data_IF_682851435224
#
_entry.id   IF_682851435224
#
_cell.length_a   1.000
_cell.length_b   1.000
_cell.length_c   1.000
_cell.angle_alpha   90.00
_cell.angle_beta   90.00
_cell.angle_gamma   90.00
#
_symmetry.space_group_name_H-M   'P 1'
#
loop_
_entity.id
_entity.type
_entity.pdbx_description
1 polymer ?
#
# COMPACT_ATOMS: atom_id res chain seq x y z
N UNK A 1 -9.94 3.27 -24.52
CA UNK A 1 -11.41 4.38 -24.84
C UNK A 1 -12.67 3.78 -23.99
N UNK A 2 -13.11 3.87 -23.66
CA UNK A 2 -14.33 3.50 -22.53
C UNK A 2 -14.89 4.49 -21.80
N UNK A 3 -14.46 5.93 -21.74
CA UNK A 3 -15.27 6.87 -20.68
C UNK A 3 -16.11 7.81 -21.56
N UNK A 4 -16.24 7.66 -23.04
CA UNK A 4 -17.14 8.91 -23.63
C UNK A 4 -18.57 8.10 -23.72
N UNK A 5 -18.89 6.81 -23.07
CA UNK A 5 -20.61 6.24 -23.03
C UNK A 5 -20.75 7.38 -21.76
N UNK A 6 -20.38 7.58 -20.59
CA UNK A 6 -21.37 7.69 -19.40
C UNK A 6 -21.59 9.42 -19.45
N UNK A 7 -21.10 10.09 -20.30
CA UNK A 7 -21.32 12.14 -20.67
C UNK A 7 -22.71 11.61 -21.54
N UNK A 8 -22.95 10.78 -22.34
CA UNK A 8 -23.87 10.80 -23.42
C UNK A 8 -25.36 9.79 -22.64
N UNK A 9 -25.21 9.32 -22.06
CA UNK A 9 -26.03 8.71 -20.96
C UNK A 9 -27.07 9.78 -20.15
N UNK A 10 -26.18 11.18 -19.38
CA UNK A 10 -26.71 12.06 -18.48
C UNK A 10 -27.92 12.99 -19.64
N UNK A 11 -26.61 13.37 -20.93
CA UNK A 11 -27.81 14.21 -21.93
C UNK A 11 -29.18 13.35 -22.38
N UNK A 12 -28.96 11.98 -22.65
CA UNK A 12 -30.02 11.76 -23.06
C UNK A 12 -31.38 11.36 -21.98
N UNK A 13 -31.02 11.70 -20.58
CA UNK A 13 -31.83 11.27 -19.55
C UNK A 13 -32.19 13.06 -19.41
N UNK A 14 -31.79 14.24 -19.60
CA UNK A 14 -32.04 15.15 -19.27
C UNK A 14 -32.97 15.89 -20.31
N UNK A 15 -32.61 15.09 -21.90
CA UNK A 15 -33.87 15.61 -22.96
C UNK A 15 -35.22 14.53 -22.80
N UNK A 16 -34.75 13.65 -22.06
CA UNK A 16 -36.28 13.01 -22.32
C UNK A 16 -37.22 13.73 -20.69
N UNK A 17 -36.60 13.95 -19.91
CA UNK A 17 -37.28 15.17 -18.60
C UNK A 17 -38.01 16.47 -19.57
N UNK A 18 -37.60 16.75 -20.43
CA UNK A 18 -38.50 17.60 -21.58
C UNK A 18 -39.40 17.67 -22.24
N UNK A 19 -39.52 16.31 -21.92
CA UNK A 19 -40.27 15.53 -23.59
C UNK A 19 -41.67 15.49 -22.50
N UNK A 20 -41.50 14.95 -21.01
CA UNK A 20 -42.61 14.40 -20.22
C UNK A 20 -42.84 15.54 -19.81
N UNK A 21 -43.95 16.39 -20.50
CA UNK A 21 -44.93 16.95 -20.14
C UNK A 21 -45.43 17.79 -19.23
N UNK A 22 -44.54 18.48 -18.62
CA UNK A 22 -44.98 19.44 -17.75
C UNK A 22 -45.26 20.72 -18.56
N UNK A 23 -46.39 21.06 -19.24
CA UNK A 23 -46.44 21.96 -19.71
C UNK A 23 -46.77 23.10 -18.66
N UNK A 24 -46.21 24.22 -18.76
CA UNK A 24 -47.03 25.35 -17.98
C UNK A 24 -48.43 25.81 -18.26
N UNK A 25 -49.51 25.23 -17.13
CA UNK A 25 -50.86 25.70 -17.75
C UNK A 25 -51.19 27.09 -17.72
N UNK A 26 -50.92 28.11 -18.91
CA UNK A 26 -51.50 29.36 -19.35
C UNK A 26 -52.93 28.92 -18.46
N UNK A 27 -52.54 29.69 -17.02
CA UNK A 27 -53.90 30.39 -16.23
C UNK A 27 -53.90 31.69 -16.95
N UNK A 28 -55.14 31.16 -17.65
CA UNK A 28 -55.81 32.28 -18.73
C UNK A 28 -56.76 32.90 -16.98
N UNK A 29 -56.50 33.69 -17.04
CA UNK A 29 -57.20 34.66 -15.96
C UNK A 29 -58.47 34.58 -15.39
N UNK A 30 -59.52 34.41 -14.31
CA UNK A 30 -60.45 34.56 -13.40
C UNK A 30 -60.09 36.03 -12.76
N UNK A 31 -60.82 37.08 -13.20
CA UNK A 31 -60.29 38.07 -12.03
C UNK A 31 -61.34 38.02 -10.99
N UNK A 32 -60.93 37.35 -10.36
CA UNK A 32 -62.05 37.36 -8.61
C UNK A 32 -61.15 38.77 -7.91
N UNK A 33 -61.82 40.04 -8.09
CA UNK A 33 -61.11 40.97 -7.19
C UNK A 33 -61.44 40.19 -6.08
N UNK A 34 -60.16 40.29 -5.60
CA UNK A 34 -59.87 40.01 -3.64
C UNK A 34 -59.45 41.20 -3.37
N UNK A 35 -59.93 41.67 -2.71
CA UNK A 35 -60.46 43.00 -2.02
C UNK A 35 -58.93 42.52 -0.70
N UNK A 36 -57.84 43.15 -0.67
CA UNK A 36 -56.55 43.29 -0.07
C UNK A 36 -57.22 44.46 0.90
N UNK A 37 -57.63 43.39 2.02
CA UNK A 37 -57.80 44.04 3.33
C UNK A 37 -56.40 44.12 3.47
N UNK A 38 -56.13 45.33 4.24
CA UNK A 38 -54.80 45.83 4.73
C UNK A 38 -54.90 45.64 6.12
N UNK A 39 -54.98 44.39 6.58
CA UNK A 39 -55.07 43.52 7.44
C UNK A 39 -53.82 43.86 8.14
N UNK A 40 -52.95 44.61 8.55
CA UNK A 40 -51.97 44.98 9.83
C UNK A 40 -51.18 43.38 10.28
N UNK A 41 -50.09 42.92 9.80
CA UNK A 41 -49.98 42.20 10.56
C UNK A 41 -49.85 42.21 12.02
N UNK A 42 -50.47 41.53 13.57
CA UNK A 42 -50.56 41.77 14.59
C UNK A 42 -48.87 41.48 14.74
N UNK A 43 -48.66 41.82 16.18
CA UNK A 43 -47.28 41.75 16.23
C UNK A 43 -47.15 40.33 17.12
N UNK A 44 -47.93 39.48 17.39
CA UNK A 44 -47.77 38.48 17.81
C UNK A 44 -47.28 37.64 16.72
N UNK A 45 -48.40 37.67 15.35
CA UNK A 45 -47.54 37.17 13.85
C UNK A 45 -46.53 36.88 13.51
N UNK A 46 -46.17 38.21 13.48
CA UNK A 46 -44.30 39.06 13.15
C UNK A 46 -43.47 38.11 14.56
N UNK A 47 -43.68 38.21 15.54
CA UNK A 47 -42.84 36.96 16.67
C UNK A 47 -42.82 35.65 16.47
N UNK A 48 -44.16 34.81 16.27
CA UNK A 48 -44.10 33.58 15.34
C UNK A 48 -43.43 33.30 14.11
N UNK A 49 -43.29 34.05 13.20
CA UNK A 49 -42.11 34.12 11.92
C UNK A 49 -40.70 34.28 12.27
N UNK A 50 -40.63 35.00 12.85
CA UNK A 50 -39.19 35.16 13.07
C UNK A 50 -39.12 33.77 13.94
N UNK A 51 -39.83 33.52 15.25
CA UNK A 51 -39.55 31.94 15.93
C UNK A 51 -39.12 31.11 15.15
N UNK A 52 -40.17 30.61 13.81
CA UNK A 52 -40.10 29.86 13.08
C UNK A 52 -38.75 30.09 12.20
N UNK A 53 -38.51 30.95 11.45
CA UNK A 53 -37.46 31.33 10.86
C UNK A 53 -35.84 31.06 11.80
N UNK A 54 -35.78 31.21 12.94
CA UNK A 54 -34.38 31.06 13.28
C UNK A 54 -34.52 29.36 14.13
N UNK A 55 -35.31 28.75 14.13
CA UNK A 55 -35.84 27.17 14.56
C UNK A 55 -34.84 26.84 12.85
N UNK A 56 -35.70 27.29 11.91
CA UNK A 56 -35.07 26.35 10.86
C UNK A 56 -33.79 26.48 10.04
N UNK A 57 -33.44 28.05 10.38
CA UNK A 57 -31.78 28.26 10.16
C UNK A 57 -30.92 27.58 11.00
N UNK A 58 -31.42 27.17 12.35
CA UNK A 58 -30.82 26.46 13.48
C UNK A 58 -30.53 24.84 12.63
N UNK A 59 -31.83 24.47 12.57
CA UNK A 59 -32.07 22.96 11.92
C UNK A 59 -30.98 22.93 10.51
N UNK A 60 -31.36 23.83 9.84
CA UNK A 60 -30.31 23.88 7.85
C UNK A 60 -28.94 23.72 8.93
N UNK A 61 -28.61 24.55 9.76
CA UNK A 61 -27.56 24.88 10.01
C UNK A 61 -26.68 23.86 10.33
N UNK A 62 -27.19 22.38 11.11
CA UNK A 62 -26.87 21.76 11.73
C UNK A 62 -27.01 20.35 10.98
N UNK A 63 -27.97 20.37 9.94
CA UNK A 63 -27.97 19.30 8.74
C UNK A 63 -26.55 19.77 7.69
N UNK A 64 -26.06 21.17 7.20
CA UNK A 64 -25.28 21.42 6.60
C UNK A 64 -23.79 20.78 7.42
N UNK A 65 -23.35 21.48 8.07
CA UNK A 65 -22.43 20.84 9.42
C UNK A 65 -22.49 19.24 8.81
N UNK A 66 -23.34 18.57 9.27
CA UNK A 66 -23.17 16.96 9.62
C UNK A 66 -23.23 16.37 7.79
N UNK A 67 -23.53 16.91 6.73
CA UNK A 67 -23.74 16.82 5.43
C UNK A 67 -22.12 17.30 4.61
N UNK A 68 -21.44 18.13 5.58
CA UNK A 68 -20.11 19.18 5.10
C UNK A 68 -19.39 17.40 6.02
N UNK A 69 -19.62 16.81 6.83
CA UNK A 69 -18.18 16.10 7.41
C UNK A 69 -18.93 14.95 7.22
N UNK A 70 -19.75 14.23 6.40
CA UNK A 70 -20.38 12.95 5.34
C UNK A 70 -19.82 13.01 4.54
N UNK A 71 -19.70 14.19 3.38
CA UNK A 71 -18.76 13.97 2.29
C UNK A 71 -17.71 14.05 2.51
N UNK A 72 -17.01 14.39 3.59
CA UNK A 72 -15.14 14.42 3.61
C UNK A 72 -14.80 12.72 4.28
N UNK A 73 -15.77 12.82 5.19
CA UNK A 73 -15.00 11.59 5.43
C UNK A 73 -15.38 10.62 3.95
N UNK A 74 -16.49 10.42 3.38
CA UNK A 74 -16.75 9.47 1.91
C UNK A 74 -15.97 9.97 1.12
N UNK A 75 -15.17 11.27 0.86
CA UNK A 75 -14.20 11.66 -0.03
C UNK A 75 -13.15 10.93 0.85
N UNK A 76 -12.69 11.12 1.47
CA UNK A 76 -10.96 10.36 2.09
C UNK A 76 -11.28 8.95 2.03
N UNK A 77 -12.16 7.96 2.39
CA UNK A 77 -12.57 6.52 2.38
C UNK A 77 -12.57 6.36 0.71
N UNK A 78 -12.78 6.81 0.29
CA UNK A 78 -12.51 6.66 -1.05
C UNK A 78 -11.38 7.08 -1.47
N UNK A 79 -10.38 8.09 -1.51
CA UNK A 79 -9.36 8.06 -1.89
C UNK A 79 -8.52 6.86 -1.19
N UNK A 80 -8.45 6.35 0.45
CA UNK A 80 -7.77 5.50 0.68
C UNK A 80 -8.41 4.47 -0.44
N UNK A 81 -9.27 4.27 -0.11
CA UNK A 81 -9.68 2.63 -0.77
C UNK A 81 -8.96 2.46 -2.38
N UNK A 82 -9.45 3.56 -3.49
CA UNK A 82 -8.35 3.81 -4.15
C UNK A 82 -6.33 3.58 -4.31
N UNK A 83 -5.81 4.03 -3.42
CA UNK A 83 -4.57 4.10 -3.01
C UNK A 83 -4.36 2.76 -2.64
N UNK A 84 -5.30 1.60 -2.04
CA UNK A 84 -5.17 0.42 -1.60
C UNK A 84 -4.80 -0.16 -2.68
N UNK A 85 -6.08 -0.27 -3.32
CA UNK A 85 -6.24 -0.94 -4.72
C UNK A 85 -4.69 -0.50 -5.53
N UNK A 86 -4.52 0.20 -5.46
CA UNK A 86 -3.29 0.49 -6.65
C UNK A 86 -2.03 -0.33 -6.26
N UNK A 87 -1.68 0.36 -4.91
CA UNK A 87 -0.55 -0.75 -3.76
C UNK A 87 -0.70 -2.20 -4.25
N UNK A 88 -2.01 -2.83 -3.85
CA UNK A 88 -2.43 -4.08 -4.17
C UNK A 88 -1.54 -4.35 -5.51
N UNK A 89 -2.00 -3.91 -6.41
CA UNK A 89 -1.92 -4.17 -7.61
C UNK A 89 -0.40 -4.44 -8.46
N UNK A 90 0.14 -3.30 -7.56
CA UNK A 90 1.79 -3.33 -7.89
C UNK A 90 2.55 -4.19 -6.87
N UNK A 91 1.85 -4.77 -6.13
CA UNK A 91 3.07 -5.19 -5.46
C UNK A 91 2.37 -6.95 -6.03
N UNK A 92 1.09 -7.38 -6.66
CA UNK A 92 0.70 -8.54 -7.26
C UNK A 92 1.57 -8.75 -8.27
N UNK A 93 1.79 -7.65 -8.89
CA UNK A 93 2.44 -7.98 -10.27
C UNK A 93 3.49 -7.91 -10.40
N UNK A 94 4.37 -7.41 -9.24
CA UNK A 94 5.30 -7.86 -8.40
C UNK A 94 6.06 -8.97 -8.37
N UNK A 95 4.97 -9.94 -7.19
CA UNK A 95 5.12 -10.99 -6.68
C UNK A 95 4.84 -11.92 -7.96
N UNK A 96 4.05 -12.09 -8.79
CA UNK A 96 4.03 -12.58 -10.21
C UNK A 96 5.53 -12.87 -11.00
N UNK A 97 6.36 -11.94 -11.08
CA UNK A 97 7.36 -11.68 -11.77
C UNK A 97 8.93 -12.29 -11.08
N UNK A 98 8.41 -12.77 -9.57
CA UNK A 98 9.26 -13.34 -8.84
C UNK A 98 9.75 -14.55 -9.74
N UNK A 99 11.13 -14.75 -9.71
CA UNK A 99 11.78 -15.89 -10.34
C UNK A 99 12.45 -17.19 -9.68
N UNK A 100 11.99 -18.44 -9.94
CA UNK A 100 13.15 -19.19 -9.01
C UNK A 100 14.21 -19.48 -9.24
N UNK A 101 14.77 -18.72 -10.05
CA UNK A 101 16.64 -19.12 -10.68
C UNK A 101 17.27 -17.72 -9.93
N UNK A 102 16.04 -16.90 -9.17
CA UNK A 102 16.82 -16.21 -8.36
C UNK A 102 16.88 -16.31 -7.23
N UNK A 103 16.24 -14.92 -5.79
CA UNK A 103 16.32 -15.34 -4.46
C UNK A 103 15.01 -14.99 -4.06
N UNK A 104 14.46 -15.48 -3.30
CA UNK A 104 13.53 -14.57 -2.14
C UNK A 104 13.78 -14.77 -0.85
N UNK A 105 14.03 -13.37 -0.43
CA UNK A 105 14.11 -13.21 0.89
C UNK A 105 13.04 -12.82 1.89
N UNK A 106 12.45 -13.22 2.92
CA UNK A 106 11.47 -12.70 4.05
C UNK A 106 12.78 -12.39 5.63
N UNK A 107 12.77 -11.41 5.44
CA UNK A 107 13.30 -11.02 7.10
C UNK A 107 12.96 -9.75 7.65
N UNK A 108 13.47 -9.59 8.93
CA UNK A 108 13.32 -8.82 9.93
C UNK A 108 14.63 -8.21 9.80
N UNK A 109 14.23 -6.44 10.33
CA UNK A 109 15.34 -5.56 10.86
C UNK A 109 15.49 -5.21 11.82
N UNK A 110 15.90 -4.53 12.24
CA UNK A 110 16.69 -4.58 13.95
C UNK A 110 15.68 -4.18 14.81
N UNK A 111 14.62 -3.00 14.13
CA UNK A 111 13.60 -2.80 14.73
C UNK A 111 12.44 -3.80 15.00
N UNK A 112 12.73 -5.03 14.34
CA UNK A 112 11.93 -5.68 14.24
C UNK A 112 10.72 -5.95 13.52
N UNK A 113 11.26 -4.90 12.19
CA UNK A 113 10.08 -4.56 11.35
C UNK A 113 10.35 -5.72 9.98
N UNK A 114 9.37 -6.08 8.99
CA UNK A 114 9.43 -7.02 8.15
C UNK A 114 9.95 -6.31 7.33
N UNK A 115 10.63 -7.09 5.81
CA UNK A 115 11.00 -6.85 4.86
C UNK A 115 11.21 -8.23 3.81
N UNK A 116 10.94 -7.66 2.93
CA UNK A 116 10.68 -8.74 1.28
C UNK A 116 11.84 -8.44 0.76
N UNK A 117 12.97 -9.26 0.27
CA UNK A 117 13.23 -9.07 -1.28
C UNK A 117 13.36 -10.32 -1.75
N UNK A 118 13.26 -9.82 -3.28
CA UNK A 118 12.90 -11.04 -4.21
C UNK A 118 13.34 -10.58 -5.87
N UNK A 119 14.17 -11.24 -6.33
CA UNK A 119 14.90 -10.83 -7.88
C UNK A 119 13.25 -11.28 -8.57
N UNK A 120 13.08 -10.33 -9.97
CA UNK A 120 11.94 -10.59 -10.67
C UNK A 120 12.52 -11.18 -12.03
N UNK A 121 11.86 -11.81 -12.80
CA UNK A 121 12.57 -12.10 -14.03
C UNK A 121 11.50 -10.89 -15.00
N UNK A 122 12.15 -10.86 -16.38
CA UNK A 122 11.54 -10.46 -17.53
C UNK A 122 11.97 -8.66 -17.87
N UNK A 123 11.00 -8.15 -18.41
CA UNK A 123 11.52 -6.88 -18.54
C UNK A 123 11.32 -5.90 -18.19
N UNK A 124 12.10 -5.52 -17.13
CA UNK A 124 12.39 -4.77 -16.62
C UNK A 124 12.67 -3.05 -16.93
N UNK A 125 11.60 -1.88 -16.97
CA UNK A 125 12.48 -0.77 -16.94
C UNK A 125 12.15 0.33 -16.24
N UNK A 126 13.56 1.04 -16.22
CA UNK A 126 13.55 1.68 -15.28
C UNK A 126 12.73 2.92 -14.57
N UNK A 127 12.68 3.27 -13.83
CA UNK A 127 11.59 4.79 -13.42
C UNK A 127 11.85 5.38 -13.31
N UNK A 128 13.69 5.64 -13.15
CA UNK A 128 13.88 7.24 -13.58
C UNK A 128 14.75 7.18 -14.49
N UNK A 129 15.26 6.84 -15.32
CA UNK A 129 15.85 6.65 -16.84
C UNK A 129 15.47 5.81 -17.80
N UNK A 130 15.93 5.19 -18.86
CA UNK A 130 15.86 4.94 -19.90
C UNK A 130 16.30 3.38 -20.67
N UNK A 131 17.24 2.91 -19.31
CA UNK A 131 17.69 1.48 -19.02
C UNK A 131 16.40 0.66 -18.95
N UNK A 132 16.66 -0.56 -19.48
CA UNK A 132 15.87 -1.75 -19.90
C UNK A 132 16.63 -3.14 -19.39
N UNK A 133 16.01 -3.91 -18.32
CA UNK A 133 16.90 -4.54 -17.78
C UNK A 133 16.63 -6.16 -17.87
N UNK A 134 16.76 -7.66 -18.01
CA UNK A 134 16.27 -8.65 -18.16
C UNK A 134 16.00 -9.31 -16.91
N UNK A 135 16.28 -8.57 -16.24
CA UNK A 135 15.07 -9.04 -14.30
C UNK A 135 15.27 -7.57 -13.52
N UNK A 136 15.05 -7.57 -12.40
CA UNK A 136 15.27 -6.65 -11.16
C UNK A 136 14.94 -7.16 -9.77
N UNK A 137 15.83 -6.38 -8.84
CA UNK A 137 15.67 -6.47 -7.40
C UNK A 137 14.63 -6.15 -6.90
N UNK A 138 13.21 -6.33 -6.17
CA UNK A 138 12.62 -5.58 -5.28
C UNK A 138 12.66 -5.85 -3.57
N UNK A 139 12.32 -4.57 -3.20
CA UNK A 139 12.48 -4.74 -1.76
C UNK A 139 11.16 -4.06 -1.55
N UNK A 140 10.40 -4.75 -0.75
CA UNK A 140 9.31 -4.05 0.51
C UNK A 140 9.80 -4.08 2.03
N UNK A 141 9.40 -3.31 2.26
CA UNK A 141 9.09 -3.02 4.25
C UNK A 141 8.59 -1.68 4.43
N UNK A 142 8.81 -1.66 5.83
CA UNK A 142 8.76 -0.58 6.76
C UNK A 142 9.87 0.45 6.91
N UNK A 143 10.23 1.57 6.96
CA UNK A 143 11.25 2.45 6.81
C UNK A 143 10.75 3.76 7.87
N UNK A 144 11.68 4.07 8.42
CA UNK A 144 11.48 5.25 9.62
C UNK A 144 10.82 6.63 8.05
N UNK A 145 10.20 7.47 8.69
CA UNK A 145 9.69 8.67 8.49
C UNK A 145 10.79 9.55 9.05
N UNK A 146 11.86 11.02 8.32
CA UNK A 146 12.39 11.89 8.64
C UNK A 146 11.48 12.64 9.93
N UNK A 147 10.53 13.21 8.66
CA UNK A 147 9.71 14.47 9.07
C UNK A 147 8.37 13.83 9.73
N UNK A 148 8.45 12.28 10.15
CA UNK A 148 7.02 12.31 10.77
C UNK A 148 7.20 11.51 11.69
N UNK A 149 6.45 10.99 12.61
CA UNK A 149 6.04 10.25 13.99
C UNK A 149 5.37 8.69 13.27
N UNK A 150 5.32 8.39 12.48
CA UNK A 150 4.43 6.78 11.39
C UNK A 150 5.52 6.73 10.43
N UNK A 151 5.67 5.32 10.67
CA UNK A 151 6.81 4.74 9.17
C UNK A 151 5.91 4.49 8.24
N UNK A 152 6.85 4.56 6.85
CA UNK A 152 6.84 4.25 5.95
C UNK A 152 6.42 2.99 5.61
N UNK A 153 5.16 2.48 4.25
CA UNK A 153 5.63 1.67 3.79
C UNK A 153 6.28 1.97 2.41
N UNK A 154 7.20 1.07 2.42
CA UNK A 154 8.21 1.83 0.98
C UNK A 154 8.07 0.34 -0.04
N UNK A 155 8.39 0.56 -1.89
CA UNK A 155 8.51 -0.37 -2.08
C UNK A 155 10.05 -0.04 -2.90
N UNK A 156 10.98 -0.33 -3.20
CA UNK A 156 11.99 -0.39 -4.19
C UNK A 156 12.07 -1.35 -5.01
N UNK A 157 12.43 -0.30 -6.23
CA UNK A 157 12.43 -1.86 -7.57
C UNK A 157 13.89 -1.31 -7.99
N UNK A 158 14.85 -2.51 -8.57
CA UNK A 158 15.86 -1.67 -9.09
C UNK A 158 16.17 -2.69 -10.24
N UNK A 159 16.46 -1.87 -11.34
CA UNK A 159 16.99 -2.46 -12.91
C UNK A 159 18.00 -3.26 -12.48
N UNK A 160 18.06 -4.70 -13.34
CA UNK A 160 19.20 -5.58 -13.37
C UNK A 160 19.90 -5.40 -15.20
N UNK A 161 20.10 -3.91 -15.48
CA UNK A 161 20.92 -3.76 -16.55
C UNK A 161 22.13 -3.85 -17.54
N UNK A 162 22.89 -4.65 -16.45
CA UNK A 162 24.68 -5.44 -16.47
C UNK A 162 25.78 -4.55 -17.54
N UNK A 163 25.20 -3.30 -17.56
CA UNK A 163 26.05 -2.19 -17.81
C UNK A 163 27.24 -1.65 -16.84
N UNK A 164 28.40 -1.42 -17.17
CA UNK A 164 29.04 -1.06 -16.24
C UNK A 164 29.50 0.06 -15.41
N UNK A 165 28.37 0.72 -15.43
CA UNK A 165 28.22 2.60 -15.04
C UNK A 165 27.43 2.61 -13.33
N UNK A 166 28.18 2.87 -13.13
CA UNK A 166 28.63 2.95 -11.27
C UNK A 166 27.10 3.48 -10.88
N UNK A 167 26.23 3.11 -10.06
CA UNK A 167 25.15 3.08 -9.51
C UNK A 167 24.50 4.78 -9.10
N UNK A 168 23.61 5.53 -9.64
CA UNK A 168 23.71 6.53 -9.02
C UNK A 168 22.82 6.82 -7.81
N UNK A 169 23.49 7.90 -6.71
CA UNK A 169 22.58 7.76 -5.68
C UNK A 169 20.70 7.90 -5.64
N UNK A 170 20.16 7.54 -5.68
CA UNK A 170 18.27 7.51 -5.93
C UNK A 170 18.38 7.25 -7.68
N UNK A 171 19.18 6.46 -8.16
CA UNK A 171 19.23 5.28 -9.25
C UNK A 171 18.55 4.11 -8.59
N UNK A 172 17.56 3.59 -9.71
CA UNK A 172 16.93 2.38 -9.85
C UNK A 172 17.87 1.30 -10.53
N UNK A 173 18.71 1.77 -11.27
CA UNK A 173 19.63 1.25 -11.79
C UNK A 173 20.66 0.00 -11.08
N UNK A 174 20.87 -1.17 -11.43
CA UNK A 174 21.95 -1.80 -10.77
C UNK A 174 22.87 -2.58 -12.02
N UNK A 175 24.15 -2.23 -11.55
CA UNK A 175 24.78 -2.97 -12.73
C UNK A 175 25.17 -4.08 -12.42
N UNK A 176 24.72 -5.06 -11.88
CA UNK A 176 24.26 -6.48 -12.14
C UNK A 176 23.49 -6.84 -13.11
N UNK A 177 24.36 -7.94 -13.45
CA UNK A 177 23.58 -8.81 -14.06
C UNK A 177 22.57 -10.34 -13.25
N UNK A 178 21.74 -10.30 -13.91
CA UNK A 178 20.99 -11.51 -13.26
C UNK A 178 21.52 -12.52 -12.64
N UNK A 179 22.60 -13.33 -13.68
CA UNK A 179 23.22 -14.39 -13.33
C UNK A 179 24.39 -13.59 -11.94
N UNK A 180 25.14 -12.70 -11.87
CA UNK A 180 25.78 -11.99 -11.18
C UNK A 180 25.36 -12.15 -9.99
N UNK A 181 24.01 -11.81 -9.70
CA UNK A 181 23.08 -11.46 -8.30
C UNK A 181 22.59 -12.95 -8.11
N UNK A 182 21.90 -14.03 -9.12
CA UNK A 182 22.10 -15.27 -8.51
C UNK A 182 23.78 -15.92 -7.67
N UNK A 183 24.90 -15.20 -8.69
CA UNK A 183 25.79 -16.08 -7.64
C UNK A 183 26.28 -15.38 -6.54
N UNK A 184 25.88 -14.50 -6.23
CA UNK A 184 26.34 -13.69 -4.59
C UNK A 184 26.01 -14.67 -3.51
N UNK A 185 24.80 -15.19 -3.63
CA UNK A 185 24.81 -16.05 -2.47
C UNK A 185 25.75 -17.37 -2.34
N UNK A 186 26.22 -17.47 -3.55
CA UNK A 186 27.20 -18.88 -3.71
C UNK A 186 28.79 -18.68 -3.47
N UNK A 187 28.93 -17.50 -4.10
CA UNK A 187 30.69 -17.06 -3.86
C UNK A 187 31.10 -17.00 -2.27
N UNK A 188 30.43 -16.77 -1.78
CA UNK A 188 30.60 -16.56 -0.14
C UNK A 188 30.14 -17.87 0.90
N UNK A 189 29.07 -18.67 -0.06
CA UNK A 189 28.50 -19.38 1.01
C UNK A 189 29.45 -20.57 1.06
N UNK A 190 30.24 -20.61 1.04
CA UNK A 190 31.77 -22.02 1.30
C UNK A 190 32.42 -21.06 2.91
N UNK A 191 32.44 -19.89 3.30
CA UNK A 191 32.16 -19.56 4.79
C UNK A 191 31.18 -19.23 5.04
N UNK A 192 30.37 -18.27 4.70
CA UNK A 192 29.33 -17.28 5.23
C UNK A 192 28.14 -18.14 5.72
N UNK A 193 27.57 -17.97 7.07
CA UNK A 193 26.53 -18.44 7.90
C UNK A 193 25.09 -18.39 6.28
N UNK A 194 23.88 -19.56 6.15
CA UNK A 194 22.91 -18.71 5.61
C UNK A 194 22.07 -17.09 6.57
N UNK A 195 22.71 -17.19 7.83
CA UNK A 195 22.15 -16.20 8.44
C UNK A 195 22.63 -14.92 7.61
N UNK A 196 24.24 -14.80 7.68
CA UNK A 196 24.56 -13.79 7.54
C UNK A 196 24.47 -13.46 5.61
N UNK A 197 23.92 -14.36 4.92
CA UNK A 197 23.72 -14.23 4.23
C UNK A 197 22.13 -13.59 3.87
N UNK A 198 21.22 -13.88 4.36
CA UNK A 198 19.86 -13.34 4.52
C UNK A 198 20.26 -12.17 5.24
N UNK A 199 20.90 -11.67 5.47
CA UNK A 199 20.71 -10.00 6.29
C UNK A 199 21.82 -9.42 5.21
N UNK A 200 22.99 -10.14 4.83
CA UNK A 200 23.60 -9.27 3.83
C UNK A 200 22.50 -8.65 2.62
N UNK A 201 21.75 -9.64 2.25
CA UNK A 201 20.58 -9.56 0.96
C UNK A 201 19.54 -8.54 2.03
N UNK A 202 19.08 -8.52 2.60
CA UNK A 202 18.47 -7.90 3.41
C UNK A 202 18.98 -6.61 3.70
N UNK A 203 19.89 -6.48 4.38
CA UNK A 203 20.33 -4.99 4.52
C UNK A 203 21.19 -4.32 3.22
N UNK A 204 21.76 -4.84 1.89
CA UNK A 204 22.04 -4.44 1.33
C UNK A 204 21.15 -3.78 -0.20
N UNK A 205 20.07 -4.39 0.18
CA UNK A 205 19.12 -3.87 -1.13
C UNK A 205 17.65 -3.85 -0.21
N UNK A 206 17.86 -2.97 1.48
CA UNK A 206 16.35 -2.93 1.81
C UNK A 206 17.03 -1.28 2.17
N UNK A 207 16.16 -0.25 1.71
CA UNK A 207 16.70 0.76 2.66
C UNK A 207 16.90 0.71 3.90
N UNK A 208 18.00 1.18 4.53
CA UNK A 208 18.05 1.12 6.02
C UNK A 208 17.03 1.48 7.38
N UNK A 209 16.92 0.70 8.05
CA UNK A 209 16.81 1.15 9.44
C UNK A 209 17.24 2.20 10.09
N UNK A 210 16.84 2.98 11.07
CA UNK A 210 17.06 4.12 11.54
C UNK A 210 18.78 4.06 12.41
N UNK A 211 19.26 3.01 11.69
CA UNK A 211 20.53 2.99 12.51
C UNK A 211 21.77 3.27 11.11
N UNK A 212 21.67 3.37 9.95
CA UNK A 212 22.12 4.26 9.17
C UNK A 212 21.35 5.15 8.71
N UNK A 213 22.11 6.73 8.41
CA UNK A 213 21.55 7.62 7.83
C UNK A 213 21.44 8.01 6.45
N UNK A 214 21.62 7.33 5.50
CA UNK A 214 22.23 7.62 4.23
C UNK A 214 20.23 7.32 3.42
N UNK A 215 19.12 5.94 3.64
CA UNK A 215 17.94 6.24 3.54
C UNK A 215 16.80 6.08 3.84
N UNK A 216 16.50 7.07 4.94
CA UNK A 216 15.50 7.14 5.52
C UNK A 216 14.46 8.57 4.52
N UNK A 217 13.49 8.10 4.45
CA UNK A 217 12.36 9.38 3.71
C UNK A 217 12.06 9.99 4.51
N UNK A 218 11.55 11.38 3.83
CA UNK A 218 11.05 12.29 4.37
C UNK A 218 9.65 12.36 3.75
N UNK A 219 8.66 12.63 4.66
CA UNK A 219 7.09 13.09 4.03
C UNK A 219 7.03 13.91 5.23
N UNK A 220 6.39 14.99 4.88
CA UNK A 220 6.30 15.38 3.63
C UNK A 220 7.73 15.90 3.09
N UNK A 221 7.95 16.13 1.99
CA UNK A 221 9.36 16.18 1.08
C UNK A 221 9.61 17.71 1.25
N UNK A 222 10.77 18.12 1.69
CA UNK A 222 11.61 19.66 2.17
C UNK A 222 12.06 19.92 0.58
N UNK A 223 12.97 19.00 0.08
CA UNK A 223 13.79 19.07 -1.23
C UNK A 223 13.16 18.92 -2.27
N UNK A 224 13.66 19.05 -4.14
CA UNK A 224 13.21 18.31 -5.00
C UNK A 224 14.15 17.36 -5.13
N UNK A 225 15.29 17.03 -4.34
CA UNK A 225 16.09 16.00 -5.04
C UNK A 225 14.87 14.69 -4.27
N UNK A 226 14.66 15.19 -2.51
CA UNK A 226 13.69 14.37 -2.03
C UNK A 226 12.47 13.72 -3.00
N UNK A 227 12.31 14.48 -3.96
CA UNK A 227 10.67 14.42 -4.42
C UNK A 227 10.92 13.37 -5.40
N UNK A 228 12.31 13.27 -5.85
CA UNK A 228 12.52 12.14 -6.39
C UNK A 228 12.57 10.55 -6.17
N UNK A 229 12.55 10.67 -4.33
CA UNK A 229 12.76 9.53 -3.92
C UNK A 229 10.95 9.29 -3.54
N UNK A 230 10.29 10.21 -3.69
CA UNK A 230 8.77 9.34 -3.76
C UNK A 230 7.91 8.32 -4.39
N UNK A 231 8.78 7.91 -5.54
CA UNK A 231 8.57 6.61 -6.21
C UNK A 231 8.69 5.52 -5.72
N UNK A 232 9.05 5.84 -4.59
CA UNK A 232 9.87 4.35 -3.58
C UNK A 232 8.38 4.48 -2.27
N UNK A 233 7.90 4.90 -2.20
CA UNK A 233 6.68 5.45 -1.23
C UNK A 233 5.34 4.76 -1.72
N UNK A 234 5.05 3.77 -1.09
CA UNK A 234 3.57 3.29 -1.34
C UNK A 234 2.56 3.69 -0.37
N UNK A 235 2.80 3.41 0.60
CA UNK A 235 1.67 4.14 1.52
C UNK A 235 2.75 5.51 2.72
N UNK A 236 2.49 6.61 3.13
CA UNK A 236 2.43 7.00 3.71
C UNK A 236 1.89 6.36 5.61
N UNK A 237 2.40 6.86 6.51
CA UNK A 237 1.78 6.14 8.09
C UNK A 237 1.03 4.42 8.08
N UNK A 238 2.04 3.76 7.32
CA UNK A 238 1.94 2.34 7.05
C UNK A 238 2.58 1.94 8.71
N UNK A 239 1.49 1.64 9.56
CA UNK A 239 1.86 1.02 11.02
C UNK A 239 2.31 -0.28 11.24
N UNK A 240 1.29 -1.30 10.35
CA UNK A 240 1.41 -2.43 10.60
C UNK A 240 1.83 -3.15 9.48
N UNK A 241 2.77 -3.74 9.36
CA UNK A 241 2.61 -4.79 8.10
C UNK A 241 3.47 -6.18 8.44
N UNK A 242 2.93 -6.63 7.87
CA UNK A 242 3.32 -8.86 7.87
C UNK A 242 3.33 -9.26 6.56
N UNK A 243 4.42 -9.95 6.59
CA UNK A 243 4.76 -10.77 5.76
C UNK A 243 4.84 -11.88 5.74
N UNK A 244 4.32 -12.51 5.40
CA UNK A 244 3.70 -14.46 5.60
C UNK A 244 3.76 -15.18 4.19
N UNK A 245 4.95 -16.47 4.08
CA UNK A 245 4.71 -17.46 3.05
C UNK A 245 3.64 -18.66 3.65
N UNK A 246 3.40 -19.48 2.46
CA UNK A 246 2.95 -20.57 2.66
C UNK A 246 3.53 -21.76 1.82
N UNK A 247 3.93 -23.42 2.15
CA UNK A 247 3.91 -23.99 1.48
C UNK A 247 2.93 -25.16 1.05
N UNK A 248 2.13 -24.51 1.42
CA UNK A 248 0.79 -24.88 0.91
C UNK A 248 0.13 -26.37 2.04
N UNK A 249 1.14 -26.17 2.99
CA UNK A 249 0.17 -27.14 3.76
C UNK A 249 -0.64 -26.50 4.78
N UNK A 250 -1.91 -27.49 5.29
CA UNK A 250 -3.33 -26.73 5.78
C UNK A 250 -3.11 -27.63 7.06
N UNK A 251 -4.09 -26.72 8.13
CA UNK A 251 -4.36 -27.39 9.36
C UNK A 251 -5.75 -27.60 9.37
N UNK A 252 -6.21 -28.43 9.19
CA UNK A 252 -8.20 -28.36 9.01
C UNK A 252 -8.70 -27.04 8.67
N UNK A 253 -8.42 -27.42 7.15
CA UNK A 253 -8.72 -26.56 5.78
C UNK A 253 -8.41 -24.84 6.03
N UNK A 254 -7.41 -24.54 7.12
CA UNK A 254 -6.77 -23.60 6.92
C UNK A 254 -4.93 -23.69 6.26
N UNK A 255 -4.67 -22.69 5.75
CA UNK A 255 -3.21 -22.95 5.35
C UNK A 255 -2.55 -22.48 6.50
N UNK A 256 -1.50 -22.81 6.32
CA UNK A 256 -0.18 -22.92 7.69
C UNK A 256 0.58 -21.54 6.86
N UNK A 257 0.46 -20.47 7.33
CA UNK A 257 1.11 -19.33 7.25
C UNK A 257 2.75 -19.06 7.99
N UNK A 258 3.28 -19.28 7.71
CA UNK A 258 4.84 -18.74 8.48
C UNK A 258 5.35 -17.33 7.56
N UNK A 259 6.35 -16.84 9.05
CA UNK A 259 6.55 -15.09 8.63
C UNK A 259 6.51 -14.57 9.81
N UNK A 260 6.66 -13.02 9.35
CA UNK A 260 6.85 -12.02 10.60
C UNK A 260 5.22 -11.65 10.62
N UNK A 261 4.36 -11.82 11.68
CA UNK A 261 3.27 -10.94 11.59
C UNK A 261 3.34 -9.33 12.64
N UNK A 262 3.07 -8.31 12.11
CA UNK A 262 2.92 -7.29 12.37
C UNK A 262 1.33 -6.74 12.67
N UNK A 263 0.94 -6.77 13.89
CA UNK A 263 -0.17 -6.02 14.46
C UNK A 263 -0.16 -5.50 15.95
N UNK A 264 -0.78 -4.31 15.52
CA UNK A 264 -1.39 -3.17 16.46
C UNK A 264 0.94 -2.01 17.04
N UNK A 265 1.31 -2.89 15.65
CA UNK A 265 2.73 -2.05 16.25
C UNK A 265 4.05 -3.20 16.93
N UNK A 266 3.20 -4.29 17.18
CA UNK A 266 4.20 -5.38 17.86
C UNK A 266 4.64 -6.93 16.91
N UNK A 267 5.53 -7.03 16.54
CA UNK A 267 5.65 -8.75 15.66
C UNK A 267 5.57 -9.57 16.65
N UNK A 268 5.18 -10.32 15.76
CA UNK A 268 5.70 -11.97 15.87
C UNK A 268 5.91 -12.86 15.36
N UNK A 269 6.12 -13.98 15.47
CA UNK A 269 7.35 -15.16 14.66
C UNK A 269 6.07 -15.87 14.62
N UNK A 270 5.69 -16.42 13.38
CA UNK A 270 5.26 -17.85 12.89
C UNK A 270 6.23 -18.30 12.23
N UNK A 271 6.50 -19.34 12.73
CA UNK A 271 7.68 -20.39 11.93
C UNK A 271 6.97 -21.39 12.28
N UNK A 272 7.54 -22.90 11.55
CA UNK A 272 7.45 -23.84 11.51
C UNK A 272 7.69 -24.32 12.33
N UNK A 273 7.04 -25.70 13.03
CA UNK A 273 6.82 -26.62 14.22
C UNK A 273 8.86 -27.07 13.87
N UNK A 274 9.02 -27.14 13.04
CA UNK A 274 10.50 -27.78 13.17
C UNK A 274 12.09 -26.70 13.66
N UNK A 275 11.72 -25.53 13.81
CA UNK A 275 12.33 -24.61 14.35
C UNK A 275 13.64 -24.91 15.36
N UNK A 276 13.05 -25.29 16.56
CA UNK A 276 14.03 -25.36 17.18
C UNK A 276 15.36 -26.51 17.03
N UNK A 277 16.37 -26.41 16.85
CA UNK A 277 17.68 -26.73 17.69
C UNK A 277 18.77 -27.10 15.58
N UNK A 278 17.86 -26.63 14.52
CA UNK A 278 18.06 -26.39 13.56
C UNK A 278 19.38 -25.84 13.22
N UNK A 279 20.96 -26.63 12.96
CA UNK A 279 22.25 -26.07 12.89
C UNK A 279 22.21 -25.63 11.44
N UNK A 280 22.79 -24.83 10.54
CA UNK A 280 22.61 -24.17 9.26
C UNK A 280 23.66 -24.68 8.33
N UNK A 281 24.98 -25.30 8.91
CA UNK A 281 25.85 -25.86 8.44
C UNK A 281 26.38 -26.84 7.79
N UNK A 282 24.38 -27.59 8.04
CA UNK A 282 24.52 -29.12 7.52
C UNK A 282 23.25 -29.60 6.33
N UNK A 283 22.34 -28.35 5.74
CA UNK A 283 21.51 -28.83 4.85
C UNK A 283 21.11 -27.41 4.10
N UNK A 284 21.66 -27.18 2.79
CA UNK A 284 21.07 -26.25 1.97
C UNK A 284 19.65 -26.18 1.36
N UNK A 285 19.28 -27.51 1.90
CA UNK A 285 17.88 -27.32 1.58
C UNK A 285 16.57 -26.24 2.63
N UNK A 286 17.56 -26.09 3.30
CA UNK A 286 16.76 -25.43 4.87
C UNK A 286 16.11 -23.91 4.42
N UNK A 287 15.02 -24.01 4.40
CA UNK A 287 14.38 -22.21 3.65
C UNK A 287 14.42 -21.64 5.06
N UNK A 288 14.41 -21.52 6.20
CA UNK A 288 13.82 -20.49 7.73
C UNK A 288 15.49 -20.89 8.35
N UNK A 289 15.64 -19.64 9.20
CA UNK A 289 16.25 -19.89 10.25
C UNK A 289 16.34 -18.73 10.81
N UNK A 290 17.14 -19.26 12.16
CA UNK A 290 17.19 -18.22 13.31
C UNK A 290 18.17 -17.51 13.02
N UNK A 291 18.68 -16.01 13.29
CA UNK A 291 19.80 -15.09 13.37
C UNK A 291 20.59 -15.15 14.62
N UNK A 292 19.91 -15.49 15.47
CA UNK A 292 20.30 -15.44 17.02
C UNK A 292 19.55 -13.86 17.22
N UNK A 293 20.05 -13.94 18.68
CA UNK A 293 19.04 -12.42 18.92
C UNK A 293 17.46 -12.50 18.66
N UNK A 294 16.49 -13.57 18.43
CA UNK A 294 15.03 -13.49 17.86
C UNK A 294 14.32 -12.77 16.67
N UNK A 295 15.23 -12.57 15.85
CA UNK A 295 15.28 -12.50 14.30
C UNK A 295 14.58 -13.10 13.10
N UNK A 296 13.67 -13.54 12.45
CA UNK A 296 12.88 -14.23 11.78
C UNK A 296 13.48 -13.73 10.36
N UNK A 297 14.07 -14.76 9.58
CA UNK A 297 14.83 -14.95 8.16
C UNK A 297 14.29 -16.52 7.89
N UNK A 298 14.24 -16.38 6.10
CA UNK A 298 14.23 -17.02 5.24
C UNK A 298 14.35 -16.52 3.99
N UNK A 299 15.00 -17.73 3.53
CA UNK A 299 15.55 -17.62 2.25
C UNK A 299 15.71 -18.91 1.33
N UNK A 300 15.21 -18.17 0.10
CA UNK A 300 15.35 -19.40 -1.33
C UNK A 300 15.96 -18.71 -2.25
N UNK A 301 16.71 -19.83 -2.69
CA UNK A 301 17.44 -19.48 -3.50
C UNK A 301 17.08 -19.99 -5.07
N UNK A 302 17.80 -20.26 -6.01
CA UNK A 302 17.80 -21.17 -7.09
C UNK A 302 18.65 -22.93 -7.36
N UNK A 303 19.02 -22.83 -5.99
CA UNK A 303 19.30 -24.29 -5.70
C UNK A 303 17.99 -24.69 -4.58
N UNK A 304 17.33 -24.66 -4.10
CA UNK A 304 16.31 -24.43 -3.22
C UNK A 304 15.05 -25.03 -3.90
N UNK A 305 14.78 -24.84 -5.27
CA UNK A 305 13.36 -24.50 -6.47
C UNK A 305 12.17 -25.71 -5.40
N UNK A 306 12.78 -26.54 -5.32
CA UNK A 306 11.54 -27.64 -4.98
C UNK A 306 10.43 -27.03 -3.59
N UNK A 307 11.90 -26.35 -2.97
CA UNK A 307 10.91 -25.97 -1.43
C UNK A 307 10.67 -23.99 -1.76
N UNK A 308 10.73 -23.48 -2.84
CA UNK A 308 9.53 -22.23 -2.63
C UNK A 308 8.33 -22.30 -1.99
N UNK A 309 8.00 -21.12 -2.05
CA UNK A 309 6.91 -20.95 -1.01
C UNK A 309 5.51 -20.63 -2.15
N UNK A 310 4.46 -21.10 -1.99
CA UNK A 310 3.51 -21.79 -2.82
C UNK A 310 3.01 -20.70 -3.25
N UNK A 311 2.86 -19.39 -1.80
CA UNK A 311 1.85 -18.29 -2.05
C UNK A 311 2.64 -17.40 -0.70
N UNK A 312 2.52 -15.74 -0.81
CA UNK A 312 2.78 -15.17 -0.08
C UNK A 312 1.85 -14.21 0.23
N UNK A 313 1.71 -13.85 1.44
CA UNK A 313 0.78 -12.69 1.96
C UNK A 313 1.21 -11.46 3.02
N UNK A 314 0.43 -10.68 2.70
CA UNK A 314 1.36 -9.45 2.72
C UNK A 314 0.11 -8.76 3.45
N UNK A 315 0.51 -8.35 4.25
CA UNK A 315 -1.18 -7.62 5.39
C UNK A 315 -0.48 -6.29 5.39
N UNK A 316 -1.09 -4.95 5.32
CA UNK A 316 -0.76 -3.67 5.76
C UNK A 316 -1.55 -2.72 6.11
N UNK A 317 -1.30 -1.31 6.79
CA UNK A 317 -2.32 -0.80 7.39
C UNK A 317 -2.14 0.49 6.53
N UNK A 318 -3.15 1.15 6.12
CA UNK A 318 -2.79 2.48 5.73
C UNK A 318 -3.96 3.60 6.42
N UNK A 319 -3.06 4.17 7.30
CA UNK A 319 -3.57 5.04 8.05
C UNK A 319 -4.29 6.52 7.22
N UNK A 320 -4.91 7.47 7.73
CA UNK A 320 -4.94 9.01 7.45
C UNK A 320 -5.13 9.73 8.67
N UNK A 321 -3.96 10.10 8.49
CA UNK A 321 -4.03 11.22 9.99
C UNK A 321 -5.36 12.14 10.29
N UNK A 322 -5.57 12.31 8.87
CA UNK A 322 -6.69 14.23 9.05
C UNK A 322 -7.61 13.44 9.00
N UNK A 323 -7.66 12.29 9.55
CA UNK A 323 -9.40 11.68 10.13
C UNK A 323 -9.21 11.35 11.61
N UNK A 324 -8.97 12.41 12.70
CA UNK A 324 -8.38 11.79 13.92
C UNK A 324 -9.75 11.93 14.78
N UNK A 325 -10.14 11.01 15.64
CA UNK A 325 -10.82 10.45 16.61
C UNK A 325 -12.00 9.81 16.10
N UNK A 326 -11.92 8.60 15.01
CA UNK A 326 -12.42 7.59 14.75
C UNK A 326 -11.54 6.31 14.14
N UNK A 327 -12.14 5.06 14.60
CA UNK A 327 -11.58 3.95 14.46
C UNK A 327 -11.14 3.91 13.00
N UNK A 328 -12.41 4.38 11.98
CA UNK A 328 -12.66 4.28 10.62
C UNK A 328 -11.05 5.25 9.98
N UNK A 329 -10.13 5.11 10.74
CA UNK A 329 -8.77 6.61 10.22
C UNK A 329 -7.80 5.05 9.39
N UNK A 330 -7.96 3.99 10.23
CA UNK A 330 -6.64 2.96 9.69
C UNK A 330 -7.25 2.07 8.93
N UNK A 331 -7.65 1.61 7.53
CA UNK A 331 -7.71 0.16 6.74
C UNK A 331 -6.61 -0.96 6.68
N UNK A 332 -7.10 -2.15 6.67
CA UNK A 332 -6.29 -3.22 6.68
C UNK A 332 -6.19 -3.26 5.32
N UNK A 333 -5.18 -4.08 4.98
CA UNK A 333 -5.46 -4.74 3.38
C UNK A 333 -4.50 -5.74 3.26
N UNK A 334 -5.00 -6.88 2.57
CA UNK A 334 -4.84 -8.19 2.37
C UNK A 334 -4.73 -8.72 0.90
N UNK A 335 -3.13 -9.22 0.78
CA UNK A 335 -2.55 -9.27 -0.41
C UNK A 335 -2.09 -10.59 -0.67
N UNK A 336 -2.82 -12.05 -1.37
CA UNK A 336 -2.68 -13.27 -1.07
C UNK A 336 -1.80 -13.48 -2.56
N UNK A 337 -0.44 -13.64 -3.15
CA UNK A 337 -0.31 -13.73 -4.40
C UNK A 337 0.65 -15.31 -4.51
N UNK A 338 0.35 -16.01 -5.65
CA UNK A 338 1.37 -17.08 -5.91
C UNK A 338 2.66 -16.64 -6.18
N UNK A 339 3.67 -17.52 -5.89
CA UNK A 339 5.00 -17.46 -6.36
C UNK A 339 5.20 -18.06 -7.63
N UNK A 340 6.28 -16.89 -8.44
CA UNK A 340 6.69 -18.20 -9.69
C UNK A 340 6.34 -18.77 -10.39
N UNK A 341 5.05 -18.46 -11.06
CA UNK A 341 4.17 -18.83 -12.17
C UNK A 341 5.21 -18.45 -13.93
#
# INVERSE_FOLDING_TARGET
>A
MRNVSIQAEVYRRASNMAAAGWAPACFCGQKRGVRCRRAGLTLMELLVTVGIMVIMILTFGQILSSSQKAVNVSQTAMRTGSAGSAIEKVIRDDLRKITKNGFLCITQASDGSPRLVAVTAGVTPSKTGTDIGNGGIIALGLCDNLAGSLPIFYHQAWVLAGSGGTPGVGSDILNYDMESVVRLPRHDASNYDMNELAEFVGLTWAPPSSDTPNRSISLPTSDIDDVVALWQVLASESYALSIQWTDGTDTGNNLNWYGIDGSGGSYSITAKTSWSGVNIANDPNQIEFNAGGGAYRALWTKDNQSNWPVAIRIRFTISNPAVIGTEEASREYEIIAPVGQ
#
